data_IF_027167737698
#
_entry.id   IF_027167737698
#
_cell.length_a   1.000
_cell.length_b   1.000
_cell.length_c   1.000
_cell.angle_alpha   90.00
_cell.angle_beta   90.00
_cell.angle_gamma   90.00
#
_symmetry.space_group_name_H-M   'P 1'
#
loop_
_entity.id
_entity.type
_entity.pdbx_description
1 polymer ?
#
# COMPACT_ATOMS: atom_id res chain seq x y z
N UNK A 1 -11.06 -0.13 2.72
CA UNK A 1 -11.64 -1.31 1.71
C UNK A 1 -11.09 -1.79 0.67
N UNK A 2 -10.59 -3.50 0.63
CA UNK A 2 -10.09 -3.69 -0.65
C UNK A 2 -11.07 -3.92 -1.72
N UNK A 3 -10.23 -3.34 -2.50
CA UNK A 3 -11.30 -3.41 -4.51
C UNK A 3 -10.19 -5.07 -5.39
N UNK A 4 -9.62 -5.53 -4.14
CA UNK A 4 -9.12 -6.64 -5.47
C UNK A 4 -8.79 -6.36 -6.25
N UNK A 5 -7.98 -7.17 -7.48
CA UNK A 5 -7.72 -6.78 -8.56
C UNK A 5 -8.71 -6.06 -9.39
N UNK A 6 -8.67 -4.83 -9.88
CA UNK A 6 -9.10 -4.06 -10.77
C UNK A 6 -8.79 -3.51 -11.86
N UNK A 7 -7.48 -4.19 -11.99
CA UNK A 7 -7.47 -4.35 -14.13
C UNK A 7 -6.10 -5.35 -13.91
N UNK A 8 -5.60 -5.48 -15.68
CA UNK A 8 -4.56 -6.36 -15.81
C UNK A 8 -4.04 -5.46 -17.18
N UNK A 9 -2.76 -5.06 -17.32
CA UNK A 9 -2.28 -4.42 -18.47
C UNK A 9 -0.91 -4.71 -17.97
N UNK A 10 -0.46 -5.53 -19.91
CA UNK A 10 0.82 -6.05 -20.02
C UNK A 10 1.35 -6.96 -19.43
N UNK A 11 0.55 -7.56 -19.13
CA UNK A 11 1.45 -8.96 -18.00
C UNK A 11 0.75 -8.55 -16.37
N UNK A 12 0.78 -7.47 -15.85
CA UNK A 12 0.94 -6.65 -14.69
C UNK A 12 -0.75 -6.95 -13.86
N UNK A 13 -1.05 -7.04 -12.99
CA UNK A 13 -2.47 -7.17 -12.05
C UNK A 13 -2.32 -5.91 -11.32
N UNK A 14 -3.27 -4.78 -11.23
CA UNK A 14 -3.24 -3.89 -10.46
C UNK A 14 -3.90 -3.76 -9.26
N UNK A 15 -3.71 -4.09 -8.33
CA UNK A 15 -4.75 -3.92 -7.56
C UNK A 15 -4.87 -2.60 -6.56
N UNK A 16 -5.95 -2.76 -5.72
CA UNK A 16 -6.43 -1.26 -5.31
C UNK A 16 -7.03 -1.73 -3.63
N UNK A 17 -6.53 -0.85 -2.56
CA UNK A 17 -6.88 -0.60 -1.42
C UNK A 17 -7.48 0.66 -1.04
N UNK A 18 -8.68 1.18 -0.72
CA UNK A 18 -9.03 2.22 -0.58
C UNK A 18 -9.19 2.91 0.80
N UNK A 19 -8.53 3.45 1.47
CA UNK A 19 -8.38 3.98 2.79
C UNK A 19 -9.87 4.36 3.31
N UNK A 20 -9.72 4.82 4.13
CA UNK A 20 -10.81 5.62 4.95
C UNK A 20 -11.43 7.12 4.75
N UNK A 21 -9.86 7.41 4.24
CA UNK A 21 -9.73 9.37 4.12
C UNK A 21 -9.72 8.80 2.60
N UNK A 22 -10.24 8.07 1.85
CA UNK A 22 -10.47 8.85 0.22
C UNK A 22 -8.98 7.96 -0.33
N UNK A 23 -8.29 8.02 0.63
CA UNK A 23 -6.84 8.19 -0.56
C UNK A 23 -6.62 6.27 -0.81
N UNK A 24 -6.15 6.23 -2.21
CA UNK A 24 -6.08 4.99 -2.33
C UNK A 24 -4.43 4.50 -3.21
N UNK A 25 -4.31 3.01 -2.23
CA UNK A 25 -3.16 2.41 -2.66
C UNK A 25 -3.27 1.65 -4.11
N UNK A 26 -2.14 1.57 -4.42
CA UNK A 26 -2.54 1.27 -5.86
C UNK A 26 -0.88 0.15 -6.17
N UNK A 27 -1.35 -1.33 -5.97
CA UNK A 27 0.13 -2.15 -6.16
C UNK A 27 0.33 -2.64 -7.63
N UNK A 28 1.22 -2.97 -8.70
CA UNK A 28 1.61 -3.54 -9.38
C UNK A 28 2.24 -5.22 -9.25
N UNK A 29 1.91 -6.04 -10.06
CA UNK A 29 2.71 -7.21 -10.01
C UNK A 29 2.27 -7.80 -10.60
N UNK A 30 3.86 -8.82 -10.78
CA UNK A 30 3.44 -10.01 -12.33
C UNK A 30 3.33 -11.33 -11.37
N UNK A 31 2.43 -12.02 -12.49
CA UNK A 31 2.39 -13.44 -11.96
C UNK A 31 0.80 -13.63 -10.48
N UNK A 32 0.70 -14.37 -10.49
CA UNK A 32 -0.56 -14.52 -9.35
C UNK A 32 -0.14 -14.83 -7.53
N UNK A 33 -0.42 -13.74 -6.88
CA UNK A 33 -0.49 -13.23 -5.57
C UNK A 33 -1.26 -14.60 -4.73
N UNK A 34 -0.94 -14.78 -3.77
CA UNK A 34 -1.81 -15.21 -3.26
C UNK A 34 -2.70 -14.01 -2.25
N UNK A 35 -4.12 -14.00 -2.38
CA UNK A 35 -5.17 -12.57 -2.17
C UNK A 35 -4.93 -11.91 -0.47
N UNK A 36 -5.13 -13.21 -0.01
CA UNK A 36 -4.10 -13.03 1.39
C UNK A 36 -3.09 -11.90 1.88
N UNK A 37 -1.83 -12.75 1.36
CA UNK A 37 -0.75 -11.76 1.18
C UNK A 37 -1.18 -10.15 0.53
N UNK A 38 -1.36 -10.05 0.11
CA UNK A 38 -1.67 -8.36 -0.48
C UNK A 38 -2.79 -8.02 0.47
N UNK A 39 -3.92 -8.49 0.97
CA UNK A 39 -4.30 -7.97 1.72
C UNK A 39 -3.81 -7.44 3.29
N UNK A 40 -2.99 -8.38 3.84
CA UNK A 40 -2.28 -8.31 4.74
C UNK A 40 -1.07 -7.19 4.46
N UNK A 41 -0.31 -6.81 3.31
CA UNK A 41 0.36 -6.07 2.37
C UNK A 41 -0.76 -4.66 3.03
N UNK A 42 -1.72 -4.48 2.28
CA UNK A 42 -2.33 -3.26 2.44
C UNK A 42 -2.67 -2.73 3.74
N UNK A 43 -2.91 -3.73 4.77
CA UNK A 43 -3.57 -3.81 6.27
C UNK A 43 -2.46 -2.94 6.79
N UNK A 44 -0.80 -3.41 6.94
CA UNK A 44 0.00 -3.18 7.52
C UNK A 44 0.68 -1.79 6.78
N UNK A 45 0.95 -1.42 5.58
CA UNK A 45 0.77 -0.06 4.72
C UNK A 45 -0.04 0.93 5.42
N UNK A 46 -1.34 0.27 5.44
CA UNK A 46 -2.11 1.40 5.95
C UNK A 46 -1.70 1.77 7.47
N UNK A 47 -2.11 1.26 8.62
CA UNK A 47 -1.62 1.33 9.63
C UNK A 47 0.00 2.11 9.62
N UNK A 48 1.18 1.97 8.94
CA UNK A 48 2.03 3.26 8.90
C UNK A 48 1.90 4.04 8.03
N UNK A 49 0.64 4.44 7.56
CA UNK A 49 0.47 5.66 6.57
C UNK A 49 -0.81 6.37 7.82
N UNK A 50 -1.45 5.63 8.33
CA UNK A 50 -2.34 6.57 9.45
C UNK A 50 -1.48 7.26 10.61
N UNK A 51 -0.22 6.22 11.23
CA UNK A 51 0.92 7.16 12.13
C UNK A 51 1.52 7.90 11.81
N UNK A 52 1.54 8.13 10.05
CA UNK A 52 2.19 9.38 9.07
C UNK A 52 1.19 10.84 9.29
N UNK A 53 0.14 10.50 9.25
CA UNK A 53 -0.84 11.18 9.13
C UNK A 53 -1.68 12.06 10.38
N UNK A 54 -1.00 11.29 11.33
CA UNK A 54 -1.36 11.43 13.14
C UNK A 54 -0.40 12.48 13.21
N UNK A 55 1.00 13.04 12.30
CA UNK A 55 2.11 13.76 12.65
C UNK A 55 1.17 15.18 12.33
N UNK A 56 1.23 15.91 13.29
CA UNK A 56 0.40 17.57 13.20
C UNK A 56 1.40 18.16 11.74
N UNK A 57 2.54 17.46 11.71
CA UNK A 57 3.61 18.60 10.44
C UNK A 57 3.64 17.66 8.97
N UNK A 58 2.36 16.85 9.03
CA UNK A 58 2.49 15.78 7.60
C UNK A 58 1.41 16.68 7.26
N UNK A 59 1.54 17.51 6.04
CA UNK A 59 0.54 17.87 5.35
C UNK A 59 0.00 16.85 3.81
N UNK A 60 -1.52 16.95 4.23
CA UNK A 60 -2.38 15.98 3.49
C UNK A 60 -2.02 16.31 1.90
N UNK A 61 -2.10 15.15 0.89
CA UNK A 61 -1.74 15.21 -0.48
C UNK A 61 -0.38 16.08 -0.94
N UNK A 62 0.51 15.85 0.33
CA UNK A 62 1.53 16.10 0.26
C UNK A 62 2.72 14.52 -0.20
N UNK A 63 3.90 14.51 -0.84
CA UNK A 63 4.37 13.59 -1.40
C UNK A 63 5.08 12.93 0.21
N UNK A 64 5.02 11.73 0.53
CA UNK A 64 5.76 11.33 1.61
C UNK A 64 7.02 11.34 1.35
N UNK A 65 8.10 11.95 1.72
CA UNK A 65 9.79 12.14 2.21
C UNK A 65 10.42 10.86 3.07
N UNK A 66 9.31 10.45 3.88
CA UNK A 66 10.37 10.17 5.18
C UNK A 66 11.28 8.79 4.59
N UNK A 67 12.29 9.05 5.53
CA UNK A 67 13.31 7.93 4.64
C UNK A 67 12.52 6.40 5.93
N UNK A 68 11.94 6.83 6.96
CA UNK A 68 11.74 5.84 7.82
C UNK A 68 10.74 5.49 7.49
N UNK A 69 9.71 5.74 6.72
CA UNK A 69 8.85 5.51 6.21
C UNK A 69 8.58 4.45 5.46
N UNK A 70 9.89 4.64 4.27
CA UNK A 70 10.37 3.87 3.09
C UNK A 70 11.03 2.98 3.43
N UNK A 71 11.79 2.54 4.51
CA UNK A 71 12.17 1.49 5.07
C UNK A 71 11.59 0.60 5.84
N UNK A 72 10.72 1.12 6.46
CA UNK A 72 9.46 0.05 7.05
C UNK A 72 8.47 -0.62 6.22
N UNK A 73 8.05 -0.11 4.87
CA UNK A 73 7.46 -0.40 4.02
C UNK A 73 8.43 -1.44 3.19
N UNK A 74 9.68 -1.06 3.00
CA UNK A 74 10.43 -2.06 2.47
C UNK A 74 10.69 -3.35 3.22
N UNK A 75 10.66 -3.49 4.74
CA UNK A 75 10.28 -4.68 5.19
C UNK A 75 9.27 -5.39 5.13
N UNK A 76 8.34 -4.32 4.90
CA UNK A 76 6.48 -5.68 4.67
C UNK A 76 6.57 -5.81 3.36
N UNK A 77 7.56 -4.99 2.72
CA UNK A 77 7.47 -5.58 1.00
C UNK A 77 8.43 -7.27 0.97
N UNK A 78 9.12 -7.36 1.54
CA UNK A 78 9.97 -8.24 2.00
C UNK A 78 9.44 -9.59 2.38
N UNK A 79 7.98 -9.31 3.21
CA UNK A 79 7.70 -10.08 4.30
C UNK A 79 6.34 -10.86 3.87
N UNK A 80 5.55 -9.74 3.02
CA UNK A 80 3.95 -10.34 2.36
C UNK A 80 4.26 -10.05 0.76
N UNK A 81 5.53 -9.73 0.27
CA UNK A 81 5.35 -9.89 -1.36
C UNK A 81 6.96 -10.22 -2.05
N UNK A 82 7.42 -11.24 -1.43
CA UNK A 82 8.77 -11.79 -1.36
C UNK A 82 8.57 -13.54 -1.12
#
# INVERSE_FOLDING_TARGET
>A
MNLRAIDRFNGHIVHAFLTAGGTAFLLLHDGNRGEESLVGFFKDVYELYVKLLMNPFCEMDRPIVSSSFEARVRVLEKRWLR
#
